data_IF_963698515446
#
_entry.id   IF_963698515446
#
_cell.length_a   1.000
_cell.length_b   1.000
_cell.length_c   1.000
_cell.angle_alpha   90.00
_cell.angle_beta   90.00
_cell.angle_gamma   90.00
#
_symmetry.space_group_name_H-M   'P 1'
#
loop_
_entity.id
_entity.type
_entity.pdbx_description
1 polymer ?
#
# COMPACT_ATOMS: atom_id res chain seq x y z
N UNK A 1 -57.32 -33.89 -29.24
CA UNK A 1 -56.24 -34.45 -28.35
C UNK A 1 -55.06 -34.14 -28.15
N UNK A 2 -54.51 -33.74 -27.05
CA UNK A 2 -54.99 -34.00 -25.45
C UNK A 2 -53.32 -33.12 -24.88
N UNK A 3 -54.30 -32.09 -24.14
CA UNK A 3 -53.40 -31.74 -23.21
C UNK A 3 -52.18 -31.83 -22.35
N UNK A 4 -50.99 -31.29 -22.14
CA UNK A 4 -50.02 -31.53 -21.18
C UNK A 4 -49.90 -30.49 -20.06
N UNK A 5 -49.54 -31.38 -18.95
CA UNK A 5 -49.15 -31.13 -17.40
C UNK A 5 -48.93 -31.96 -16.41
N UNK A 6 -47.95 -32.52 -15.53
CA UNK A 6 -47.88 -32.76 -14.33
C UNK A 6 -46.66 -33.62 -14.01
N UNK A 7 -45.41 -32.70 -13.57
CA UNK A 7 -45.14 -32.13 -12.77
C UNK A 7 -44.47 -33.18 -11.63
N UNK A 8 -43.40 -32.68 -11.08
CA UNK A 8 -42.41 -33.83 -9.49
C UNK A 8 -41.83 -35.00 -9.59
N UNK A 9 -40.27 -34.87 -9.05
CA UNK A 9 -39.60 -34.06 -8.36
C UNK A 9 -38.38 -35.38 -8.15
N UNK A 10 -37.57 -34.50 -7.92
CA UNK A 10 -36.27 -34.75 -7.45
C UNK A 10 -35.29 -36.00 -7.11
N UNK A 11 -34.14 -35.98 -7.63
CA UNK A 11 -33.03 -36.89 -7.25
C UNK A 11 -32.54 -38.04 -6.90
N UNK A 12 -31.66 -38.45 -7.19
CA UNK A 12 -30.43 -39.30 -7.15
C UNK A 12 -29.29 -39.17 -7.67
N UNK A 13 -28.53 -38.67 -8.39
CA UNK A 13 -27.15 -38.77 -7.59
C UNK A 13 -26.30 -39.49 -8.53
N UNK A 14 -25.06 -39.35 -8.66
CA UNK A 14 -23.65 -39.87 -9.27
C UNK A 14 -23.92 -40.08 -10.84
N UNK A 15 -22.97 -39.53 -11.17
CA UNK A 15 -22.09 -40.08 -11.94
C UNK A 15 -21.49 -38.86 -12.76
N UNK A 16 -20.28 -37.82 -13.04
CA UNK A 16 -18.81 -37.81 -14.24
C UNK A 16 -19.42 -36.68 -14.95
N UNK A 17 -19.06 -35.90 -14.63
CA UNK A 17 -18.38 -34.41 -16.06
C UNK A 17 -17.66 -33.63 -15.58
N UNK A 18 -16.36 -34.33 -15.84
CA UNK A 18 -14.39 -33.14 -16.32
C UNK A 18 -15.48 -31.91 -16.47
N UNK A 19 -14.45 -30.84 -16.11
CA UNK A 19 -14.64 -29.58 -16.34
C UNK A 19 -14.23 -28.51 -15.46
N UNK A 20 -12.82 -28.11 -15.68
CA UNK A 20 -12.19 -27.05 -15.15
C UNK A 20 -12.90 -26.11 -15.07
N UNK A 21 -12.44 -25.94 -13.14
CA UNK A 21 -12.35 -24.61 -12.63
C UNK A 21 -11.41 -24.28 -11.61
N UNK A 22 -10.31 -23.41 -12.55
CA UNK A 22 -9.32 -22.56 -11.51
C UNK A 22 -8.19 -23.09 -11.21
N UNK A 23 -7.11 -23.36 -11.52
CA UNK A 23 -5.91 -22.62 -10.94
C UNK A 23 -6.23 -20.92 -10.62
N UNK A 24 -6.69 -21.71 -9.02
CA UNK A 24 -6.34 -20.51 -8.25
C UNK A 24 -4.74 -20.51 -7.87
N UNK A 25 -4.11 -19.59 -9.07
CA UNK A 25 -2.64 -19.12 -8.52
C UNK A 25 -3.05 -18.38 -7.49
N UNK A 26 -2.36 -19.10 -6.23
CA UNK A 26 -2.37 -18.02 -4.99
C UNK A 26 -0.95 -17.54 -5.77
N UNK A 27 -1.96 -16.06 -6.08
CA UNK A 27 -0.73 -15.17 -6.65
C UNK A 27 -0.15 -15.03 -5.59
N UNK A 28 0.55 -15.03 -4.74
CA UNK A 28 1.30 -14.39 -3.85
C UNK A 28 1.73 -13.27 -4.27
N UNK A 29 1.64 -12.40 -3.85
CA UNK A 29 1.52 -11.45 -3.97
C UNK A 29 2.80 -10.91 -4.82
N UNK A 30 3.15 -10.91 -5.60
CA UNK A 30 4.28 -10.29 -6.64
C UNK A 30 4.84 -9.10 -6.60
N UNK A 31 6.43 -9.55 -5.62
CA UNK A 31 7.00 -8.84 -4.88
C UNK A 31 7.53 -7.23 -5.33
N UNK A 32 6.39 -6.79 -4.44
CA UNK A 32 6.01 -5.53 -4.82
C UNK A 32 7.16 -4.34 -5.29
N UNK A 33 7.98 -4.14 -6.24
CA UNK A 33 9.56 -3.46 -6.91
C UNK A 33 9.49 -2.59 -5.60
N UNK A 34 10.54 -2.29 -4.96
CA UNK A 34 11.36 -1.53 -4.00
C UNK A 34 11.03 -0.19 -4.17
N UNK A 35 10.69 0.86 -3.97
CA UNK A 35 10.34 2.32 -4.63
C UNK A 35 11.53 2.83 -4.05
N UNK A 36 12.19 4.01 -4.72
CA UNK A 36 13.24 4.47 -3.73
C UNK A 36 12.78 6.12 -3.64
N UNK A 37 12.26 6.55 -2.42
CA UNK A 37 11.19 7.92 -2.24
C UNK A 37 12.40 8.56 -1.20
N UNK A 38 12.40 9.78 -1.22
CA UNK A 38 12.91 10.55 -0.26
C UNK A 38 11.85 11.00 0.80
N UNK A 39 11.55 10.72 1.76
CA UNK A 39 11.15 11.20 3.20
C UNK A 39 11.56 12.40 3.69
N UNK A 40 10.67 13.94 3.81
CA UNK A 40 11.10 14.34 4.41
C UNK A 40 11.85 14.65 6.29
N UNK A 41 12.57 15.43 6.41
CA UNK A 41 13.54 15.01 8.03
C UNK A 41 12.27 15.25 8.79
N UNK A 42 11.20 16.17 8.44
CA UNK A 42 10.17 16.63 9.70
C UNK A 42 9.43 15.62 9.45
N UNK A 43 9.08 14.57 8.44
CA UNK A 43 8.17 13.28 8.42
C UNK A 43 9.03 12.40 9.39
N UNK A 44 10.40 12.13 9.28
CA UNK A 44 11.25 11.53 9.43
C UNK A 44 11.36 11.47 11.01
N UNK A 45 11.47 12.50 12.14
CA UNK A 45 11.56 12.61 12.89
C UNK A 45 10.12 12.26 13.63
N UNK A 46 8.94 12.55 13.25
CA UNK A 46 7.71 12.30 13.48
C UNK A 46 7.51 10.74 13.51
N UNK A 47 8.18 10.22 12.29
CA UNK A 47 8.25 8.50 12.68
C UNK A 47 9.29 7.82 13.45
N UNK A 48 10.40 8.38 13.71
CA UNK A 48 10.94 8.05 15.30
C UNK A 48 10.63 7.26 16.12
N UNK A 49 9.25 8.49 16.78
CA UNK A 49 8.42 7.80 17.73
C UNK A 49 7.09 6.77 17.14
N UNK A 50 6.76 6.10 16.14
CA UNK A 50 5.94 4.99 15.73
C UNK A 50 6.60 4.12 16.10
N UNK A 51 5.78 3.49 16.71
CA UNK A 51 5.89 1.59 17.43
C UNK A 51 5.64 0.97 15.80
N UNK A 52 5.53 1.19 14.99
CA UNK A 52 5.41 0.27 13.54
C UNK A 52 7.12 0.01 13.31
N UNK A 53 7.45 -0.40 13.71
CA UNK A 53 8.90 -1.37 13.61
C UNK A 53 9.51 -1.54 12.12
N UNK A 54 8.33 -1.79 10.88
CA UNK A 54 9.41 -1.69 9.51
C UNK A 54 9.26 -0.40 9.56
N UNK A 55 8.81 0.45 10.04
CA UNK A 55 8.71 1.89 9.49
C UNK A 55 10.19 2.61 10.02
N UNK A 56 10.30 2.75 10.74
CA UNK A 56 12.16 2.96 11.63
C UNK A 56 13.16 2.31 11.09
N UNK A 57 12.88 0.94 11.02
CA UNK A 57 13.80 0.21 9.79
C UNK A 57 14.08 0.73 8.38
N UNK A 58 12.99 0.87 8.06
CA UNK A 58 13.35 1.38 6.47
C UNK A 58 13.70 2.73 6.61
N UNK A 59 13.57 3.65 7.82
CA UNK A 59 14.18 4.87 7.65
C UNK A 59 15.88 4.84 8.31
N UNK A 60 15.82 3.63 8.98
CA UNK A 60 17.39 3.54 9.36
C UNK A 60 18.37 2.79 8.60
N UNK A 61 17.83 2.15 7.28
CA UNK A 61 18.74 1.69 6.16
C UNK A 61 18.83 3.15 5.56
N UNK A 62 17.67 3.68 5.32
CA UNK A 62 17.98 4.77 4.49
C UNK A 62 18.78 5.99 4.77
N UNK A 63 19.07 7.06 3.60
CA UNK A 63 20.79 7.18 3.48
C UNK A 63 20.25 8.54 3.54
N UNK A 64 20.62 9.13 4.75
CA UNK A 64 20.19 11.09 4.80
C UNK A 64 20.97 12.24 3.86
N UNK A 65 20.25 12.59 3.28
CA UNK A 65 20.53 13.77 2.65
C UNK A 65 20.13 15.16 2.57
N UNK A 66 21.36 16.01 2.94
CA UNK A 66 21.18 17.60 3.58
C UNK A 66 20.79 18.16 2.64
N UNK A 67 19.95 18.93 2.59
CA UNK A 67 19.58 19.65 1.86
C UNK A 67 19.12 21.29 2.49
N UNK A 68 20.32 22.64 2.00
CA UNK A 68 20.06 23.87 3.36
C UNK A 68 20.05 23.46 3.88
N UNK A 69 19.02 23.91 4.61
CA UNK A 69 18.31 24.29 6.15
C UNK A 69 17.63 22.62 6.53
N UNK A 70 17.21 22.15 5.63
CA UNK A 70 16.89 20.70 5.66
C UNK A 70 17.41 19.33 5.58
N UNK A 71 16.90 18.43 5.78
CA UNK A 71 17.21 17.20 4.81
C UNK A 71 16.31 16.26 4.52
N UNK A 72 16.31 14.82 4.33
CA UNK A 72 15.32 13.78 3.87
C UNK A 72 16.34 12.63 4.04
N UNK A 73 15.48 11.92 4.14
CA UNK A 73 16.01 10.51 3.95
C UNK A 73 15.56 9.53 3.09
N UNK A 74 16.30 9.09 2.59
CA UNK A 74 15.87 8.35 0.80
C UNK A 74 15.52 6.98 1.47
N UNK A 75 14.44 6.26 1.38
CA UNK A 75 14.25 5.08 1.66
C UNK A 75 13.82 4.45 -0.01
N UNK A 76 14.57 3.05 0.05
CA UNK A 76 14.31 2.18 -0.49
C UNK A 76 13.22 0.64 -0.37
N UNK A 77 11.70 1.20 -0.14
CA UNK A 77 11.01 0.29 0.05
C UNK A 77 9.77 0.35 -0.88
N UNK A 78 8.98 -1.10 -0.62
CA UNK A 78 7.98 -1.30 -1.58
C UNK A 78 6.61 0.11 -1.10
N UNK A 79 5.90 -0.01 -2.29
CA UNK A 79 4.92 1.23 -2.65
C UNK A 79 4.01 1.25 -1.33
N UNK A 80 3.38 0.29 -0.62
CA UNK A 80 2.53 0.09 0.34
C UNK A 80 3.46 0.06 1.65
N UNK A 81 4.56 0.20 1.95
CA UNK A 81 4.99 0.90 3.31
C UNK A 81 5.23 2.11 2.90
N UNK A 82 5.07 3.05 1.47
CA UNK A 82 5.63 4.60 1.57
C UNK A 82 4.27 4.74 2.20
N UNK A 83 3.11 4.55 1.57
CA UNK A 83 1.18 4.53 2.08
C UNK A 83 1.26 4.72 3.12
N UNK A 84 1.38 3.54 3.79
CA UNK A 84 1.26 3.38 5.49
C UNK A 84 2.39 3.94 5.77
N UNK A 85 3.39 4.49 5.44
CA UNK A 85 4.48 6.02 6.07
C UNK A 85 3.53 6.65 6.16
N UNK A 86 3.12 7.64 4.99
CA UNK A 86 2.13 8.37 4.87
C UNK A 86 0.79 8.45 5.68
N UNK A 87 0.49 7.56 6.00
CA UNK A 87 -1.05 7.60 6.83
C UNK A 87 -0.60 8.00 8.20
N UNK A 88 0.42 7.21 8.78
CA UNK A 88 0.80 7.55 10.08
C UNK A 88 1.35 9.03 9.91
N UNK A 89 1.69 10.07 9.32
CA UNK A 89 1.95 11.15 9.03
C UNK A 89 1.24 12.33 9.14
N UNK A 90 -0.39 11.55 8.71
CA UNK A 90 -1.83 12.18 8.83
C UNK A 90 -1.76 13.33 9.37
N UNK A 91 -1.05 13.09 10.83
CA UNK A 91 -1.35 14.21 12.21
C UNK A 91 -0.52 15.57 11.54
N UNK A 92 0.60 15.13 10.50
CA UNK A 92 1.21 16.58 10.54
C UNK A 92 0.35 17.17 9.48
N UNK A 93 -0.40 17.14 8.74
CA UNK A 93 -1.06 17.30 7.72
C UNK A 93 -2.86 18.06 8.16
N UNK A 94 -2.89 17.85 9.84
CA UNK A 94 -4.00 18.05 10.03
C UNK A 94 -4.49 19.54 10.50
N UNK A 95 -5.43 19.90 11.12
CA UNK A 95 -5.51 21.41 12.06
C UNK A 95 -4.59 21.50 12.90
N UNK A 96 -3.71 22.53 13.06
CA UNK A 96 -2.93 22.86 14.24
C UNK A 96 -1.64 22.14 14.14
N UNK A 97 -1.62 21.85 12.68
CA UNK A 97 0.29 21.35 12.16
C UNK A 97 0.75 22.43 12.08
N UNK A 98 1.81 23.00 12.11
CA UNK A 98 2.63 23.61 11.49
C UNK A 98 2.99 23.48 10.15
N UNK A 99 3.28 24.97 9.71
CA UNK A 99 3.21 24.90 8.14
C UNK A 99 4.15 24.45 7.52
N UNK A 100 5.39 23.55 8.09
CA UNK A 100 5.99 23.25 7.62
C UNK A 100 6.04 21.58 7.23
N UNK A 101 5.37 21.22 8.93
CA UNK A 101 4.15 19.78 8.54
C UNK A 101 3.87 19.39 7.46
N UNK A 102 2.72 20.45 7.26
CA UNK A 102 1.43 20.16 5.92
C UNK A 102 2.45 20.28 4.86
N UNK A 103 2.75 21.22 4.36
CA UNK A 103 4.37 21.07 2.93
C UNK A 103 5.23 19.30 3.55
N UNK A 104 5.72 19.09 4.21
CA UNK A 104 6.73 18.20 4.04
C UNK A 104 5.73 16.48 3.76
N UNK A 105 4.41 16.86 4.73
CA UNK A 105 3.62 15.78 4.44
C UNK A 105 2.90 15.69 2.58
N UNK A 106 2.62 16.66 2.24
CA UNK A 106 2.28 17.04 0.39
C UNK A 106 3.12 16.65 -0.44
N UNK A 107 4.95 17.13 0.11
CA UNK A 107 6.00 16.81 -0.42
C UNK A 107 6.28 15.48 -0.52
N UNK A 108 6.07 14.91 0.17
CA UNK A 108 6.36 12.98 0.25
C UNK A 108 5.06 12.62 -0.68
N UNK A 109 3.51 13.11 0.13
CA UNK A 109 2.23 12.08 -0.80
C UNK A 109 2.61 12.42 -2.59
N UNK A 110 3.07 13.47 -2.76
CA UNK A 110 3.90 13.77 -4.70
C UNK A 110 4.98 13.03 -4.64
N UNK A 111 5.94 12.85 -4.32
CA UNK A 111 6.43 12.08 -4.41
C UNK A 111 5.87 10.24 -4.69
N UNK A 112 5.09 10.23 -3.73
CA UNK A 112 4.53 8.98 -3.56
C UNK A 112 3.69 8.88 -5.38
N UNK A 113 3.23 9.92 -5.36
CA UNK A 113 1.80 9.94 -6.80
C UNK A 113 2.92 9.54 -7.70
N UNK A 114 4.11 10.78 -7.74
CA UNK A 114 4.66 10.47 -8.84
C UNK A 114 5.64 8.93 -8.95
N UNK A 115 5.58 8.38 -8.18
CA UNK A 115 6.64 6.75 -8.09
C UNK A 115 5.33 5.78 -8.47
N UNK A 116 4.37 6.33 -8.41
CA UNK A 116 2.84 5.39 -8.59
C UNK A 116 2.45 5.60 -10.47
N UNK A 117 2.68 6.55 -10.52
CA UNK A 117 2.46 7.18 -12.08
C UNK A 117 3.50 6.97 -13.08
N UNK A 118 4.46 5.53 -12.62
CA UNK A 118 5.90 5.46 -13.51
C UNK A 118 5.84 4.16 -14.28
N UNK A 119 4.78 3.47 -13.92
CA UNK A 119 4.41 2.47 -14.52
C UNK A 119 3.60 2.31 -15.68
#
# INVERSE_FOLDING_TARGET
MLDAAGARDAVDVLEELDGMATDVEEQAPEPEQPHTIDVPGLLAEHLKATEVSEIPEALRGGRTIRRGQGYSVRVTAPLALHQATLGQCAALAGDGSTLAGRKAYRTYADRIAAAMGKE
#
